data_IF_954819010534
#
_entry.id   IF_954819010534
#
_cell.length_a   1.000
_cell.length_b   1.000
_cell.length_c   1.000
_cell.angle_alpha   90.00
_cell.angle_beta   90.00
_cell.angle_gamma   90.00
#
_symmetry.space_group_name_H-M   'P 1'
#
loop_
_entity.id
_entity.type
_entity.pdbx_description
1 polymer ?
#
# COMPACT_ATOMS: atom_id res chain seq x y z
N UNK A 1 -10.49 -15.63 -17.31
CA UNK A 1 -10.41 -14.35 -16.81
C UNK A 1 -11.24 -13.90 -16.21
N UNK A 2 -11.71 -13.39 -15.13
CA UNK A 2 -12.74 -12.48 -15.03
C UNK A 2 -12.81 -11.16 -15.83
N UNK A 3 -13.81 -10.87 -16.05
CA UNK A 3 -13.70 -9.42 -17.05
C UNK A 3 -14.01 -8.41 -15.81
N UNK A 4 -13.08 -7.13 -16.10
CA UNK A 4 -12.60 -6.05 -15.24
C UNK A 4 -14.14 -5.49 -14.98
N UNK A 5 -14.91 -5.13 -13.73
CA UNK A 5 -16.29 -4.84 -13.57
C UNK A 5 -16.11 -3.39 -13.07
N UNK A 6 -14.54 -3.08 -13.12
CA UNK A 6 -14.29 -1.47 -12.28
C UNK A 6 -15.23 -0.77 -13.17
N UNK A 7 -15.76 0.28 -13.31
CA UNK A 7 -16.68 1.77 -13.30
C UNK A 7 -15.57 2.29 -14.60
N UNK A 8 -16.27 3.09 -15.99
CA UNK A 8 -15.59 3.89 -16.65
C UNK A 8 -15.08 4.83 -15.76
N UNK A 9 -14.11 4.99 -16.50
CA UNK A 9 -13.26 6.61 -15.77
C UNK A 9 -12.42 6.29 -14.19
N UNK A 10 -12.61 5.29 -13.74
CA UNK A 10 -12.00 4.39 -12.84
C UNK A 10 -10.64 4.48 -12.84
N UNK A 11 -9.68 5.42 -12.00
CA UNK A 11 -7.95 5.29 -12.01
C UNK A 11 -7.90 4.36 -10.86
N UNK A 12 -7.13 3.37 -10.66
CA UNK A 12 -6.99 2.35 -9.47
C UNK A 12 -5.49 3.17 -9.08
N UNK A 13 -5.02 3.43 -7.88
CA UNK A 13 -3.65 3.25 -7.04
C UNK A 13 -3.88 2.23 -6.12
N UNK A 14 -2.48 1.91 -5.45
CA UNK A 14 -2.39 0.80 -4.58
C UNK A 14 -1.04 1.52 -4.09
N UNK A 15 -1.50 1.83 -2.81
CA UNK A 15 0.38 2.25 -1.88
C UNK A 15 0.71 0.91 -0.69
N UNK A 16 1.76 0.71 -1.02
CA UNK A 16 2.47 -0.14 -0.02
C UNK A 16 2.92 0.58 0.82
N UNK A 17 3.01 0.09 2.01
CA UNK A 17 2.89 1.07 3.05
C UNK A 17 3.92 0.23 4.49
N UNK A 18 5.07 0.45 4.48
CA UNK A 18 6.19 -0.10 5.26
C UNK A 18 6.81 1.09 6.59
N UNK A 19 7.83 0.10 7.82
CA UNK A 19 7.97 1.25 8.45
C UNK A 19 9.29 1.95 7.53
N UNK A 20 9.98 1.80 6.36
CA UNK A 20 11.29 2.57 6.50
C UNK A 20 12.49 2.10 7.52
N UNK A 21 13.30 2.28 6.75
CA UNK A 21 14.91 1.82 6.81
C UNK A 21 15.98 2.70 6.73
N UNK A 22 16.94 3.83 7.48
CA UNK A 22 18.02 3.98 6.91
C UNK A 22 19.38 3.06 5.58
N UNK A 23 18.88 2.11 6.22
CA UNK A 23 19.95 0.95 5.07
C UNK A 23 19.09 0.66 3.70
N UNK A 24 19.09 1.12 2.59
CA UNK A 24 18.95 1.14 1.36
C UNK A 24 18.35 -0.07 0.73
N UNK A 25 18.86 -1.32 0.92
CA UNK A 25 18.62 -2.63 0.96
C UNK A 25 17.76 -3.06 1.33
N UNK A 26 17.12 -2.59 2.74
CA UNK A 26 15.86 -2.67 3.54
C UNK A 26 14.33 -2.86 2.31
N UNK A 27 14.72 -1.59 1.45
CA UNK A 27 13.24 -1.59 0.87
C UNK A 27 13.56 -2.59 -0.17
N UNK A 28 14.11 -3.02 -0.93
CA UNK A 28 14.39 -4.27 -2.17
C UNK A 28 13.11 -5.04 -2.03
N UNK A 29 12.45 -6.14 -1.05
CA UNK A 29 11.63 -6.62 -1.44
C UNK A 29 10.20 -5.84 -1.22
N UNK A 30 10.15 -4.99 -0.60
CA UNK A 30 9.19 -4.11 -0.54
C UNK A 30 9.10 -3.61 -1.98
N UNK A 31 9.92 -2.96 -2.85
CA UNK A 31 9.90 -2.46 -4.31
C UNK A 31 9.89 -4.12 -5.29
N UNK A 32 9.84 -4.80 -5.00
CA UNK A 32 10.33 -6.02 -5.72
C UNK A 32 8.46 -6.32 -5.55
N UNK A 33 7.47 -6.51 -4.64
CA UNK A 33 6.13 -6.55 -4.57
C UNK A 33 5.32 -5.44 -5.61
N UNK A 34 5.63 -4.34 -5.56
CA UNK A 34 5.21 -2.84 -6.30
C UNK A 34 6.04 -3.41 -8.11
N UNK A 35 6.98 -3.73 -8.35
CA UNK A 35 7.39 -4.50 -9.63
C UNK A 35 6.07 -5.42 -10.02
N UNK A 36 6.11 -6.33 -9.23
CA UNK A 36 5.19 -7.63 -9.62
C UNK A 36 3.77 -7.13 -9.51
N UNK A 37 3.31 -6.44 -9.10
CA UNK A 37 2.27 -5.34 -9.11
C UNK A 37 2.03 -5.12 -10.45
N UNK A 38 2.80 -4.43 -11.21
CA UNK A 38 2.94 -3.90 -12.27
C UNK A 38 3.09 -4.82 -13.35
N UNK A 39 3.68 -6.07 -13.30
CA UNK A 39 3.31 -7.32 -14.45
C UNK A 39 2.30 -7.57 -14.42
N UNK A 40 1.70 -7.79 -13.44
CA UNK A 40 0.09 -8.48 -13.14
C UNK A 40 -0.98 -7.39 -12.86
N UNK A 41 -0.98 -6.61 -12.97
CA UNK A 41 -1.58 -5.33 -12.72
C UNK A 41 -1.62 -4.14 -13.58
N UNK A 42 -1.40 -3.86 -15.05
CA UNK A 42 -0.17 -3.13 -15.37
C UNK A 42 -1.32 -1.64 -15.58
N UNK A 43 -3.12 -1.76 -15.26
CA UNK A 43 -3.78 -0.58 -15.13
C UNK A 43 -3.53 -0.08 -14.00
N UNK A 44 -3.01 -0.85 -12.87
CA UNK A 44 -2.73 -0.60 -11.39
C UNK A 44 -1.82 0.84 -11.23
N UNK A 45 -1.80 1.98 -10.86
CA UNK A 45 -0.66 2.72 -11.05
C UNK A 45 -0.07 2.49 -9.07
N UNK A 46 1.28 2.10 -8.68
CA UNK A 46 1.67 1.61 -7.08
C UNK A 46 2.65 2.25 -6.42
N UNK A 47 2.63 3.13 -5.41
CA UNK A 47 3.55 3.56 -4.58
C UNK A 47 4.39 2.58 -3.71
N UNK A 48 5.29 3.20 -3.41
CA UNK A 48 5.66 2.41 -1.74
C UNK A 48 5.91 3.71 -1.32
N UNK A 49 5.46 3.64 0.19
CA UNK A 49 5.54 4.57 1.19
C UNK A 49 6.27 4.48 2.28
N UNK A 50 6.52 5.08 3.54
CA UNK A 50 7.03 4.74 4.79
C UNK A 50 6.64 5.38 5.81
N UNK A 51 6.85 4.90 6.47
CA UNK A 51 6.14 5.64 8.23
C UNK A 51 7.27 6.67 8.69
N UNK A 52 8.88 6.22 8.45
CA UNK A 52 10.04 6.95 8.70
C UNK A 52 11.35 6.85 8.28
N UNK A 53 11.99 7.49 8.36
CA UNK A 53 13.38 7.14 7.86
C UNK A 53 13.49 6.79 6.37
N UNK A 54 13.19 6.57 5.64
CA UNK A 54 12.48 6.45 4.48
C UNK A 54 11.85 7.66 3.37
N UNK A 55 11.80 8.02 2.28
CA UNK A 55 10.70 8.92 1.50
C UNK A 55 10.22 7.82 0.30
N UNK A 56 9.20 8.21 -0.36
CA UNK A 56 8.37 9.44 0.35
C UNK A 56 7.20 8.83 1.46
N UNK A 57 7.09 9.72 2.46
CA UNK A 57 6.17 9.29 3.30
C UNK A 57 4.47 9.37 2.68
N UNK A 58 3.36 8.63 3.24
CA UNK A 58 2.28 8.20 2.76
C UNK A 58 1.33 9.66 2.30
N UNK A 59 1.26 10.56 3.11
CA UNK A 59 0.76 11.96 2.31
C UNK A 59 1.36 11.91 0.89
N UNK A 60 2.54 12.20 0.74
CA UNK A 60 3.41 12.53 -0.52
C UNK A 60 2.75 12.06 -1.61
N UNK A 61 3.19 10.13 -1.00
CA UNK A 61 2.78 9.18 -2.06
C UNK A 61 1.39 9.96 -2.58
N UNK A 62 0.35 9.50 -1.39
CA UNK A 62 -1.25 9.44 -2.32
C UNK A 62 -0.84 11.23 -2.84
N UNK A 63 -0.48 12.19 -2.75
CA UNK A 63 -0.52 13.57 -3.27
C UNK A 63 -0.12 13.22 -4.90
N UNK A 64 1.23 12.42 -4.74
CA UNK A 64 1.87 12.25 -6.45
C UNK A 64 0.43 11.10 -7.12
N UNK A 65 -0.12 9.94 -6.98
CA UNK A 65 -1.55 9.78 -7.47
C UNK A 65 -2.53 10.30 -7.80
N UNK A 66 -2.68 11.34 -6.88
CA UNK A 66 -3.97 12.19 -6.63
C UNK A 66 -3.51 13.08 -8.07
N UNK A 67 -2.80 13.72 -8.38
CA UNK A 67 -1.82 14.11 -9.34
C UNK A 67 -1.67 14.20 -10.74
N UNK A 68 -1.84 12.34 -11.18
CA UNK A 68 -1.51 11.61 -11.84
C UNK A 68 -3.12 11.18 -12.17
N UNK A 69 -3.94 11.79 -11.53
CA UNK A 69 -5.55 11.42 -12.00
C UNK A 69 -5.79 10.08 -11.63
N UNK A 70 -5.11 9.70 -10.42
CA UNK A 70 -6.04 8.51 -9.05
C UNK A 70 -7.18 8.56 -8.49
N UNK A 71 -8.39 7.89 -8.92
CA UNK A 71 -9.63 8.18 -7.80
C UNK A 71 -9.99 7.68 -7.00
N UNK A 72 -9.61 6.09 -7.17
CA UNK A 72 -9.01 5.63 -5.62
C UNK A 72 -7.81 4.74 -5.54
N UNK A 73 -7.69 4.65 -4.00
CA UNK A 73 -6.16 4.40 -3.53
C UNK A 73 -6.72 2.78 -2.25
N UNK A 74 -5.89 2.31 -2.26
CA UNK A 74 -5.92 1.09 -1.03
C UNK A 74 -4.50 1.31 -0.90
N UNK A 75 -4.48 1.36 0.61
CA UNK A 75 -3.17 1.24 1.44
C UNK A 75 -3.21 0.00 2.37
N UNK A 76 -2.01 -0.53 1.50
CA UNK A 76 -1.76 -2.01 2.10
C UNK A 76 -0.31 -1.98 2.98
N UNK A 77 -0.89 -1.84 4.24
CA UNK A 77 0.31 -2.23 5.49
C UNK A 77 1.31 -3.23 5.25
N UNK A 78 2.50 -3.22 4.51
CA UNK A 78 3.31 -4.66 4.74
C UNK A 78 3.70 -4.81 6.03
N UNK A 79 3.53 -5.18 6.61
CA UNK A 79 3.86 -5.55 8.32
C UNK A 79 2.93 -6.87 8.79
N UNK A 80 4.06 -7.98 9.49
CA UNK A 80 3.81 -8.87 9.72
C UNK A 80 2.85 -8.93 11.04
N UNK A 81 3.80 -7.53 12.33
CA UNK A 81 3.09 -7.25 13.40
C UNK A 81 2.53 -5.71 13.73
N UNK A 82 1.60 -5.10 13.66
CA UNK A 82 1.30 -3.54 13.85
C UNK A 82 1.50 -3.31 15.31
N UNK A 83 3.17 -2.57 15.49
CA UNK A 83 3.24 -1.78 16.30
C UNK A 83 2.08 -0.54 16.67
N UNK A 84 2.48 -0.66 18.14
CA UNK A 84 1.36 0.37 18.39
C UNK A 84 1.40 1.98 17.91
N UNK A 85 2.45 2.61 17.67
CA UNK A 85 2.69 3.69 17.07
C UNK A 85 1.70 3.96 15.60
N UNK A 86 2.24 2.44 14.80
CA UNK A 86 1.35 2.57 13.25
C UNK A 86 -0.10 2.45 13.74
N UNK A 87 -0.69 1.35 14.84
CA UNK A 87 -2.24 1.62 14.96
C UNK A 87 -2.45 2.84 15.33
N UNK A 88 -1.93 3.48 15.93
CA UNK A 88 -2.45 4.93 16.32
C UNK A 88 -2.20 5.89 15.40
N UNK A 89 -1.25 5.74 14.63
CA UNK A 89 -1.15 6.93 13.69
C UNK A 89 -1.82 7.02 12.25
N UNK A 90 -1.83 5.42 12.11
CA UNK A 90 -2.26 5.14 10.58
C UNK A 90 -3.60 5.41 10.34
N UNK A 91 -4.63 5.43 11.45
CA UNK A 91 -6.17 6.03 10.89
C UNK A 91 -6.39 7.47 10.86
N UNK A 92 -5.43 8.13 11.65
CA UNK A 92 -5.34 10.02 11.91
C UNK A 92 -4.81 10.00 10.14
N UNK A 93 -3.55 9.51 10.00
CA UNK A 93 -3.12 9.79 8.63
C UNK A 93 -4.52 9.41 7.52
N UNK A 94 -5.48 7.81 7.74
CA UNK A 94 -6.33 8.12 6.58
C UNK A 94 -7.11 9.33 6.91
N UNK A 95 -7.45 9.30 8.06
CA UNK A 95 -8.76 10.77 8.29
C UNK A 95 -8.36 12.17 7.23
N UNK A 96 -6.48 12.02 7.26
CA UNK A 96 -6.31 13.64 7.02
C UNK A 96 -6.63 13.33 5.31
N UNK A 97 -6.01 12.59 4.56
CA UNK A 97 -5.69 11.76 3.05
C UNK A 97 -7.30 12.00 3.25
N UNK A 98 -8.30 11.54 3.90
CA UNK A 98 -9.53 11.81 2.89
C UNK A 98 -10.19 13.61 2.85
N UNK A 99 -9.35 14.20 3.67
CA UNK A 99 -9.80 15.82 4.23
C UNK A 99 -9.27 16.07 2.98
N UNK A 100 -8.22 15.75 2.99
CA UNK A 100 -7.16 16.65 1.71
C UNK A 100 -7.56 16.11 0.33
N UNK A 101 -8.14 14.86 0.01
CA UNK A 101 -8.67 14.85 -1.06
C UNK A 101 -10.04 14.12 -1.52
N UNK A 102 -10.81 14.73 -1.28
CA UNK A 102 -12.46 14.35 -1.43
C UNK A 102 -12.96 14.05 -2.57
N UNK A 103 -12.16 13.91 -3.50
CA UNK A 103 -12.33 13.13 -4.59
C UNK A 103 -11.99 11.70 -4.72
N UNK A 104 -10.75 10.99 -3.85
CA UNK A 104 -10.44 10.24 -3.98
C UNK A 104 -11.18 8.75 -3.17
N UNK A 105 -11.57 8.03 -3.50
CA UNK A 105 -12.07 7.42 -2.50
C UNK A 105 -10.56 6.10 -1.52
N UNK A 106 -10.16 6.78 -0.67
CA UNK A 106 -9.53 5.75 0.72
C UNK A 106 -9.93 4.38 0.73
N UNK A 107 -9.42 3.42 0.69
CA UNK A 107 -9.41 2.67 1.44
C UNK A 107 -7.82 1.83 2.20
N UNK A 108 -8.20 1.35 3.78
CA UNK A 108 -7.24 0.55 4.25
C UNK A 108 -7.08 -0.84 4.47
N UNK A 109 -6.31 -1.58 3.91
CA UNK A 109 -6.55 -3.00 4.00
C UNK A 109 -5.80 -3.23 5.62
N UNK A 110 -6.61 -4.25 6.50
CA UNK A 110 -5.53 -5.02 7.34
C UNK A 110 -4.03 -5.28 6.72
N UNK A 111 -3.18 -5.05 8.01
CA UNK A 111 -2.17 -5.76 7.61
C UNK A 111 -1.35 -7.08 6.98
N UNK A 112 -0.68 -7.09 6.38
CA UNK A 112 -0.51 -8.31 5.23
C UNK A 112 -0.40 -9.53 6.54
N UNK A 113 0.16 -9.04 7.90
CA UNK A 113 0.76 -10.41 8.59
C UNK A 113 -1.00 -10.83 9.50
N UNK A 114 -1.98 -10.11 9.00
CA UNK A 114 -3.54 -10.69 9.46
C UNK A 114 -4.21 -11.57 8.26
N UNK A 115 -3.33 -11.41 7.20
CA UNK A 115 -4.22 -11.92 5.93
C UNK A 115 -3.67 -14.06 6.10
N UNK A 116 -5.33 -14.27 6.16
CA UNK A 116 -4.79 -15.96 6.11
C UNK A 116 -4.27 -16.48 5.14
N UNK A 117 -4.01 -15.85 3.87
CA UNK A 117 -3.51 -16.43 2.53
C UNK A 117 -1.92 -16.39 3.03
N UNK A 118 -1.38 -15.16 3.09
CA UNK A 118 0.08 -14.26 3.65
C UNK A 118 1.03 -15.87 4.54
N UNK A 119 -0.26 -15.63 6.09
CA UNK A 119 0.25 -16.83 6.99
C UNK A 119 0.33 -18.13 6.64
N UNK A 120 -0.94 -18.74 6.02
CA UNK A 120 -0.70 -20.02 5.18
C UNK A 120 0.75 -19.98 4.70
N UNK A 121 1.18 -19.05 3.78
CA UNK A 121 2.53 -19.30 2.90
C UNK A 121 3.82 -19.41 3.40
N UNK A 122 3.47 -18.28 4.55
CA UNK A 122 4.47 -18.38 5.54
C UNK A 122 4.90 -19.74 5.98
N UNK A 123 4.27 -20.13 6.80
CA UNK A 123 4.09 -21.76 7.45
C UNK A 123 4.75 -22.51 6.38
N UNK A 124 4.39 -22.82 5.23
CA UNK A 124 4.91 -23.82 4.09
C UNK A 124 6.01 -22.88 3.55
N UNK A 125 6.42 -22.35 3.59
CA UNK A 125 8.06 -21.57 3.45
C UNK A 125 8.57 -22.22 5.20
N UNK A 126 8.40 -22.06 6.47
CA UNK A 126 9.22 -22.20 7.26
C UNK A 126 9.23 -23.80 7.30
N UNK A 127 8.44 -24.81 6.98
CA UNK A 127 8.33 -26.13 7.03
C UNK A 127 8.82 -26.67 5.88
N UNK A 128 9.31 -26.31 4.37
CA UNK A 128 10.01 -26.55 3.42
C UNK A 128 11.15 -26.99 3.69
#
# INVERSE_FOLDING_TARGET
MQPDTTPAGTQRGTILFAHGSRDPLWRKPIEAVADHIRKIAPDVLVNCAYLELSVPDLPTSAAELAARGVNTITVVPLFLGVGKHAREDLPVIMAQLKINHPHISFSLRPAVGEEPLLIELMAKIAIS
#
